data_IF_983769555489
#
_entry.id   IF_983769555489
#
_cell.length_a   1.000
_cell.length_b   1.000
_cell.length_c   1.000
_cell.angle_alpha   90.00
_cell.angle_beta   90.00
_cell.angle_gamma   90.00
#
_symmetry.space_group_name_H-M   'P 1'
#
loop_
_entity.id
_entity.type
_entity.pdbx_description
1 polymer ?
#
# COMPACT_ATOMS: atom_id res chain seq x y z
N UNK A 1 -20.56 -1.83 3.02
CA UNK A 1 -21.95 -1.33 2.26
C UNK A 1 -23.16 -2.86 1.83
N UNK A 2 -23.55 -2.66 1.02
CA UNK A 2 -24.57 -4.33 0.86
C UNK A 2 -23.49 -4.96 -0.24
N UNK A 3 -22.03 -4.19 -0.80
CA UNK A 3 -21.39 -5.14 -1.57
C UNK A 3 -20.33 -5.98 -1.26
N UNK A 4 -20.78 -6.21 0.72
CA UNK A 4 -19.56 -6.64 1.12
C UNK A 4 -18.22 -5.80 1.76
N UNK A 5 -18.13 -4.33 0.99
CA UNK A 5 -16.95 -3.85 1.00
C UNK A 5 -17.06 -2.55 2.26
N UNK A 6 -15.92 -2.21 2.70
CA UNK A 6 -15.99 -0.68 2.53
C UNK A 6 -16.18 0.28 2.28
N UNK A 7 -17.50 1.38 1.90
CA UNK A 7 -18.04 1.81 1.25
C UNK A 7 -17.03 3.06 0.31
N UNK A 8 -15.74 3.19 0.94
CA UNK A 8 -14.69 3.79 0.82
C UNK A 8 -13.72 2.98 -0.30
N UNK A 9 -13.66 2.00 -0.55
CA UNK A 9 -13.14 0.69 -1.21
C UNK A 9 -14.15 0.17 -1.99
N UNK A 10 -15.03 0.47 -2.27
CA UNK A 10 -16.11 -0.38 -3.23
C UNK A 10 -16.32 0.51 -4.57
N UNK A 11 -15.44 -0.38 -5.15
CA UNK A 11 -16.01 0.33 -6.97
C UNK A 11 -17.67 0.36 -7.53
N UNK A 12 -17.99 -0.30 -6.88
CA UNK A 12 -19.75 -0.09 -7.10
C UNK A 12 -20.31 0.98 -6.45
N UNK A 13 -20.16 1.93 -5.30
CA UNK A 13 -20.34 2.37 -4.66
C UNK A 13 -19.60 4.19 -5.16
N UNK A 14 -17.94 3.91 -5.63
CA UNK A 14 -17.06 5.16 -5.10
C UNK A 14 -16.27 4.82 -6.20
N UNK A 15 -16.69 4.39 -7.46
CA UNK A 15 -15.70 3.61 -8.86
C UNK A 15 -16.01 4.75 -9.66
N UNK A 16 -15.93 5.11 -10.53
CA UNK A 16 -15.26 5.78 -12.01
C UNK A 16 -15.60 5.05 -13.25
N UNK A 17 -16.40 5.30 -13.84
CA UNK A 17 -16.49 5.26 -15.57
C UNK A 17 -15.34 4.21 -15.93
N UNK A 18 -14.31 4.23 -15.39
CA UNK A 18 -12.83 3.36 -16.38
C UNK A 18 -12.88 2.68 -14.85
N UNK A 19 -13.18 2.42 -14.38
CA UNK A 19 -13.19 0.90 -13.91
C UNK A 19 -11.87 0.91 -12.19
N UNK A 20 -12.36 2.26 -11.88
CA UNK A 20 -11.06 2.54 -11.02
C UNK A 20 -11.91 3.16 -9.96
N UNK A 21 -11.71 2.98 -8.54
CA UNK A 21 -12.01 3.69 -7.62
C UNK A 21 -11.48 5.56 -7.87
N UNK A 22 -12.71 6.25 -7.99
CA UNK A 22 -12.83 8.06 -8.47
C UNK A 22 -11.30 8.41 -7.87
N UNK A 23 -11.16 7.93 -6.54
CA UNK A 23 -9.84 8.89 -5.99
C UNK A 23 -8.83 8.31 -6.68
N UNK A 24 -8.39 7.05 -7.07
CA UNK A 24 -7.51 6.46 -7.56
C UNK A 24 -7.17 6.67 -8.92
N UNK A 25 -8.18 6.96 -9.66
CA UNK A 25 -7.59 7.27 -11.66
C UNK A 25 -7.47 7.70 -11.72
N UNK A 26 -6.50 8.25 -12.66
CA UNK A 26 -5.87 9.67 -13.48
C UNK A 26 -6.30 10.10 -13.99
N UNK A 27 -7.26 9.67 -14.47
CA UNK A 27 -8.42 10.74 -15.43
C UNK A 27 -9.49 11.55 -14.66
N UNK A 28 -9.61 11.13 -13.50
CA UNK A 28 -10.83 11.55 -12.69
C UNK A 28 -9.91 12.93 -11.77
N UNK A 29 -8.99 12.55 -11.08
CA UNK A 29 -8.65 12.77 -10.08
C UNK A 29 -6.80 13.27 -10.59
N UNK A 30 -6.22 13.09 -11.90
CA UNK A 30 -5.01 13.14 -12.21
C UNK A 30 -4.48 14.68 -11.66
N UNK A 31 -3.24 15.24 -11.80
CA UNK A 31 -2.65 16.39 -11.96
C UNK A 31 -1.67 16.61 -13.20
N UNK A 32 -1.43 17.95 -13.47
CA UNK A 32 -0.49 17.79 -14.48
C UNK A 32 0.82 17.31 -14.72
N UNK A 33 1.49 16.78 -13.48
CA UNK A 33 2.49 16.17 -13.11
C UNK A 33 2.79 14.82 -13.68
N UNK A 34 1.48 14.43 -14.31
CA UNK A 34 1.12 12.74 -15.12
C UNK A 34 1.01 11.61 -13.73
N UNK A 35 0.58 12.17 -12.39
CA UNK A 35 0.58 11.29 -11.21
C UNK A 35 -1.38 11.69 -10.62
N UNK A 36 -1.85 10.59 -10.21
CA UNK A 36 -3.19 10.73 -9.08
C UNK A 36 -2.85 12.31 -8.06
N UNK A 37 -3.32 13.42 -8.34
CA UNK A 37 -3.46 14.53 -7.32
C UNK A 37 -2.65 14.17 -5.88
N UNK A 38 -3.13 13.30 -5.41
CA UNK A 38 -3.01 13.34 -3.32
C UNK A 38 -1.66 12.30 -3.76
N UNK A 39 -1.40 11.51 -4.73
CA UNK A 39 0.29 11.10 -5.07
C UNK A 39 1.34 12.11 -5.15
N UNK A 40 0.72 12.65 -5.58
CA UNK A 40 1.95 14.19 -6.31
C UNK A 40 2.50 15.14 -5.37
N UNK A 41 3.62 14.95 -5.31
CA UNK A 41 4.53 15.85 -4.34
C UNK A 41 4.46 16.89 -4.97
N UNK A 42 4.62 17.72 -5.98
CA UNK A 42 4.35 19.15 -6.49
C UNK A 42 3.06 19.79 -5.98
N UNK A 43 1.91 18.62 -5.75
CA UNK A 43 0.66 19.00 -5.58
C UNK A 43 0.57 18.35 -3.53
N UNK A 44 1.16 17.82 -3.02
CA UNK A 44 0.63 17.40 -1.95
C UNK A 44 1.57 17.25 -1.12
N UNK A 45 3.12 17.88 -1.52
CA UNK A 45 4.53 17.51 -0.81
C UNK A 45 4.55 19.09 0.15
N UNK A 46 5.61 18.32 1.02
CA UNK A 46 6.00 19.28 1.96
C UNK A 46 7.28 19.79 1.19
N UNK A 47 8.18 21.16 2.41
CA UNK A 47 9.22 21.65 1.76
C UNK A 47 10.18 20.82 1.93
N UNK A 48 10.21 19.45 2.40
CA UNK A 48 11.30 18.66 2.79
C UNK A 48 11.18 17.34 1.45
N UNK A 49 10.53 18.08 0.26
CA UNK A 49 10.88 16.82 -1.02
C UNK A 49 9.93 15.59 -0.72
N UNK A 50 9.27 15.72 -0.01
CA UNK A 50 8.57 14.16 0.55
C UNK A 50 6.34 14.50 0.70
N UNK A 51 5.82 13.58 0.12
CA UNK A 51 4.35 13.56 0.50
C UNK A 51 4.54 13.89 2.24
N UNK A 52 3.52 15.18 2.36
CA UNK A 52 3.19 15.43 3.76
C UNK A 52 3.11 14.35 4.65
N UNK A 53 2.11 13.63 3.76
CA UNK A 53 1.59 12.30 5.03
C UNK A 53 2.83 11.24 4.94
N UNK A 54 4.41 11.42 3.85
CA UNK A 54 5.31 10.61 4.22
C UNK A 54 6.48 11.16 4.72
N UNK A 55 6.24 12.63 5.73
CA UNK A 55 7.48 13.25 5.51
C UNK A 55 7.28 13.08 7.21
N UNK A 56 8.59 12.50 7.27
CA UNK A 56 9.06 12.51 9.02
C UNK A 56 8.95 13.96 9.82
N UNK A 57 9.60 15.01 8.70
CA UNK A 57 9.75 15.77 10.03
C UNK A 57 8.39 16.48 9.80
N UNK A 58 7.56 16.41 8.68
CA UNK A 58 5.74 16.90 9.44
C UNK A 58 4.95 16.29 10.28
N UNK A 59 4.79 14.81 9.88
CA UNK A 59 4.07 13.59 10.69
C UNK A 59 4.82 12.69 11.68
N UNK A 60 6.25 12.93 11.54
CA UNK A 60 7.12 12.27 12.82
C UNK A 60 6.44 11.84 14.08
N UNK A 61 6.52 10.80 14.93
CA UNK A 61 6.37 10.77 16.22
C UNK A 61 8.00 11.63 16.98
N UNK A 62 8.13 11.83 18.23
CA UNK A 62 8.82 12.83 18.73
C UNK A 62 10.64 11.44 18.78
N UNK A 63 10.16 10.46 18.64
CA UNK A 63 11.15 9.26 18.09
C UNK A 63 12.05 9.43 16.43
N UNK A 64 11.58 10.13 16.33
CA UNK A 64 12.24 10.36 14.95
C UNK A 64 11.89 9.42 13.96
N UNK A 65 10.83 8.35 14.07
CA UNK A 65 9.99 7.47 13.19
C UNK A 65 8.31 8.18 12.67
N UNK A 66 8.03 7.30 11.56
CA UNK A 66 6.50 7.87 11.10
C UNK A 66 5.51 7.26 12.42
N UNK A 67 4.66 7.62 13.12
CA UNK A 67 4.16 7.17 14.50
C UNK A 67 3.38 5.61 13.66
N UNK A 68 3.23 5.27 13.09
CA UNK A 68 3.14 3.96 12.27
C UNK A 68 4.09 2.93 12.36
N UNK A 69 5.14 3.29 11.91
CA UNK A 69 6.69 2.79 12.15
C UNK A 69 7.20 2.71 13.80
N UNK A 70 6.71 3.44 14.34
CA UNK A 70 7.31 3.31 15.56
C UNK A 70 6.89 2.55 16.79
N UNK A 71 8.35 1.78 17.70
CA UNK A 71 7.82 0.49 18.27
C UNK A 71 7.46 1.12 19.64
N UNK A 72 7.79 2.53 20.07
CA UNK A 72 7.37 3.21 21.35
C UNK A 72 6.06 3.92 20.70
N UNK A 73 5.01 4.33 19.96
CA UNK A 73 3.95 4.82 19.74
C UNK A 73 3.21 3.44 19.43
N UNK A 74 3.42 2.50 18.87
CA UNK A 74 2.74 1.49 18.47
C UNK A 74 3.26 0.03 19.03
N UNK A 75 3.79 -0.33 20.44
CA UNK A 75 4.23 -1.33 21.15
C UNK A 75 3.87 -2.26 21.08
N UNK A 76 4.25 -3.53 20.46
CA UNK A 76 3.92 -5.02 20.83
C UNK A 76 4.82 -5.77 22.03
N UNK A 77 4.41 -6.20 22.97
CA UNK A 77 5.01 -6.74 23.87
C UNK A 77 6.25 -8.08 23.78
N UNK A 78 6.91 -7.61 22.48
CA UNK A 78 7.80 -8.16 22.02
C UNK A 78 9.13 -7.71 21.47
N UNK A 79 8.83 -6.32 22.02
CA UNK A 79 9.53 -5.11 21.04
C UNK A 79 9.82 -4.51 20.19
N UNK A 80 8.81 -5.22 19.04
CA UNK A 80 8.44 -4.86 17.99
C UNK A 80 7.80 -3.88 17.90
N UNK A 81 7.68 -3.52 16.64
CA UNK A 81 5.59 -2.48 15.83
C UNK A 81 5.16 -3.27 16.01
N UNK A 82 3.55 -3.32 16.16
CA UNK A 82 2.85 -4.81 16.34
C UNK A 82 2.16 -5.05 15.26
N UNK A 83 2.41 -4.46 14.22
CA UNK A 83 2.22 -5.10 12.47
C UNK A 83 3.69 -5.94 11.63
N UNK A 84 4.68 -5.54 12.44
CA UNK A 84 5.78 -6.77 12.55
C UNK A 84 5.93 -7.59 13.37
N UNK A 85 5.31 -7.81 14.21
CA UNK A 85 5.37 -8.87 15.05
C UNK A 85 4.53 -10.52 14.42
N UNK A 86 5.25 -11.26 13.99
CA UNK A 86 4.98 -12.71 14.15
C UNK A 86 4.29 -13.18 15.10
N UNK A 87 4.72 -12.84 16.47
CA UNK A 87 3.60 -13.40 17.36
C UNK A 87 2.36 -12.65 17.45
N UNK A 88 2.45 -11.75 17.00
CA UNK A 88 1.08 -10.71 17.07
C UNK A 88 0.38 -11.03 16.07
N UNK A 89 0.78 -10.40 14.65
CA UNK A 89 0.01 -10.77 13.47
C UNK A 89 0.83 -12.14 12.14
N UNK A 90 1.28 -12.34 12.84
CA UNK A 90 1.94 -13.62 11.94
C UNK A 90 0.72 -15.10 11.59
N UNK A 91 1.11 -15.64 10.58
CA UNK A 91 0.50 -16.93 10.19
C UNK A 91 0.82 -18.13 11.20
N UNK A 92 0.41 -18.70 10.70
CA UNK A 92 0.82 -19.87 12.44
C UNK A 92 2.16 -20.49 11.84
N UNK A 93 2.40 -20.46 10.95
CA UNK A 93 3.80 -21.05 10.50
C UNK A 93 4.92 -20.31 10.94
N UNK A 94 4.42 -19.27 12.41
CA UNK A 94 5.24 -18.46 13.03
C UNK A 94 6.01 -17.40 12.19
N UNK A 95 5.64 -16.72 11.15
CA UNK A 95 6.01 -15.59 9.83
C UNK A 95 5.27 -14.78 9.62
N UNK A 96 5.34 -13.72 9.43
CA UNK A 96 4.19 -12.53 8.62
C UNK A 96 3.89 -13.13 7.42
N UNK A 97 2.47 -13.22 7.30
CA UNK A 97 1.82 -14.06 6.46
C UNK A 97 2.39 -13.44 4.99
N UNK A 98 2.86 -12.10 4.38
CA UNK A 98 3.96 -11.88 3.58
C UNK A 98 4.83 -12.22 3.08
N UNK A 99 5.86 -13.00 4.51
CA UNK A 99 7.23 -13.57 4.51
C UNK A 99 7.10 -14.87 4.55
N UNK A 100 5.92 -15.90 4.68
CA UNK A 100 5.43 -17.05 4.91
C UNK A 100 5.44 -17.64 2.98
N UNK A 101 6.36 -18.82 2.87
CA UNK A 101 6.43 -19.35 1.64
C UNK A 101 4.96 -20.09 1.48
N UNK A 102 4.62 -20.79 2.79
CA UNK A 102 3.19 -21.67 2.47
C UNK A 102 2.15 -20.74 2.02
N UNK A 103 2.38 -19.42 2.89
CA UNK A 103 1.13 -18.55 2.65
C UNK A 103 0.95 -17.77 1.53
N UNK A 104 2.16 -17.38 1.11
CA UNK A 104 2.09 -16.47 0.17
C UNK A 104 3.19 -16.91 -0.98
N UNK A 105 3.53 -18.18 -1.03
CA UNK A 105 4.38 -18.99 -2.13
C UNK A 105 3.72 -18.94 -3.25
N UNK A 106 4.63 -18.53 -4.68
CA UNK A 106 4.61 -19.38 -6.08
C UNK A 106 4.65 -20.77 -6.27
N UNK A 107 4.23 -21.13 -7.51
CA UNK A 107 4.93 -22.30 -8.14
C UNK A 107 6.16 -22.11 -8.51
N UNK A 108 6.91 -21.24 -8.46
CA UNK A 108 8.48 -21.07 -8.97
C UNK A 108 9.41 -21.40 -7.42
N UNK A 109 8.72 -21.64 -6.52
CA UNK A 109 9.29 -21.41 -4.93
C UNK A 109 9.66 -20.28 -4.53
N UNK A 110 9.41 -19.32 -5.11
CA UNK A 110 9.31 -18.31 -4.18
C UNK A 110 8.14 -17.55 -3.41
N UNK A 111 8.90 -16.64 -2.52
CA UNK A 111 7.63 -15.99 -1.99
C UNK A 111 6.82 -15.05 -3.13
N UNK A 112 5.60 -15.12 -3.87
CA UNK A 112 5.06 -14.22 -4.88
C UNK A 112 5.87 -12.93 -4.86
N UNK A 113 5.88 -11.96 -3.71
CA UNK A 113 6.24 -10.76 -4.15
C UNK A 113 7.82 -10.82 -4.58
N UNK A 114 8.66 -11.79 -3.87
CA UNK A 114 10.08 -11.52 -4.48
C UNK A 114 10.45 -12.38 -5.20
N UNK A 115 9.59 -13.27 -6.39
CA UNK A 115 9.57 -13.84 -7.49
C UNK A 115 9.69 -12.97 -8.63
N UNK A 116 10.79 -12.82 -9.53
CA UNK A 116 11.03 -11.91 -10.59
C UNK A 116 9.73 -12.39 -11.71
N UNK A 117 9.71 -13.83 -11.57
CA UNK A 117 8.58 -14.30 -12.74
C UNK A 117 7.55 -13.28 -12.58
N UNK A 118 6.69 -13.54 -11.34
CA UNK A 118 5.58 -13.00 -11.11
C UNK A 118 5.33 -11.71 -10.42
N UNK A 119 6.65 -10.80 -10.44
CA UNK A 119 6.48 -8.99 -10.12
C UNK A 119 6.68 -8.93 -11.85
N UNK A 120 7.00 -9.68 -12.69
CA UNK A 120 7.39 -9.03 -14.49
C UNK A 120 5.85 -9.45 -15.00
N UNK A 121 5.05 -10.55 -14.67
CA UNK A 121 3.45 -10.69 -14.71
C UNK A 121 2.34 -9.45 -14.62
N UNK A 122 3.15 -9.50 -12.90
CA UNK A 122 1.72 -8.72 -12.31
C UNK A 122 2.09 -7.35 -12.88
N UNK A 123 3.64 -6.68 -13.16
CA UNK A 123 3.40 -5.38 -14.28
C UNK A 123 2.76 -5.34 -15.75
N UNK A 124 2.93 -6.72 -16.14
CA UNK A 124 2.23 -6.46 -17.53
C UNK A 124 0.90 -6.42 -17.30
N UNK A 125 0.07 -7.04 -16.61
CA UNK A 125 -0.73 -7.37 -16.21
C UNK A 125 -1.45 -6.02 -15.77
N UNK A 126 -0.86 -4.97 -14.86
CA UNK A 126 -1.06 -3.51 -14.44
C UNK A 126 -1.06 -2.71 -15.60
N UNK A 127 0.12 -2.82 -16.75
CA UNK A 127 0.29 -2.41 -18.09
C UNK A 127 -1.03 -2.28 -18.80
N UNK A 128 -1.48 -3.83 -18.75
CA UNK A 128 -2.44 -3.79 -19.97
C UNK A 128 -4.08 -3.18 -19.17
N UNK A 129 -3.86 -3.53 -18.05
CA UNK A 129 -5.22 -2.69 -17.58
C UNK A 129 -5.37 -1.17 -17.44
N UNK A 130 -4.20 -0.40 -18.05
CA UNK A 130 -4.23 0.69 -17.86
C UNK A 130 -4.04 1.59 -19.45
N UNK A 131 -4.65 0.67 -20.65
CA UNK A 131 -4.36 0.94 -21.81
C UNK A 131 -5.95 1.49 -22.09
N UNK A 132 -5.97 2.40 -22.17
CA UNK A 132 -7.69 2.77 -22.89
C UNK A 132 -7.84 2.02 -23.90
N UNK A 133 -9.31 1.79 -24.33
CA UNK A 133 -9.37 1.55 -25.68
C UNK A 133 -9.53 1.96 -26.45
#
# INVERSE_FOLDING_TARGET
>A
CPHGLLKQACKACKGCKHGLLRIQCGQCNGCPHGKVRRRCASCNGCPHGKLRTCCKLCVGCPHGKIKNDCAQCIPCPHGRVRRACARCTGCEHGKLKQDCRTCSGCPHGHIRRRCSRCRRAWAEQRASAAAPP
#
